data_IF_839190305983
#
_entry.id   IF_839190305983
#
_cell.length_a   1.000
_cell.length_b   1.000
_cell.length_c   1.000
_cell.angle_alpha   90.00
_cell.angle_beta   90.00
_cell.angle_gamma   90.00
#
_symmetry.space_group_name_H-M   'P 1'
#
loop_
_entity.id
_entity.type
_entity.pdbx_description
1 polymer ?
#
# COMPACT_ATOMS: atom_id res chain seq x y z
N UNK A 1 36.14 20.12 3.14
CA UNK A 1 35.39 19.56 2.22
C UNK A 1 35.58 18.06 2.20
N UNK A 2 33.99 17.50 2.73
CA UNK A 2 33.69 16.42 2.01
C UNK A 2 33.15 16.20 1.18
N UNK A 3 33.50 14.69 0.64
CA UNK A 3 33.28 14.70 -0.90
C UNK A 3 31.82 13.94 -0.95
N UNK A 4 30.52 14.36 -1.59
CA UNK A 4 29.37 13.83 -1.70
C UNK A 4 29.88 12.89 -2.25
N UNK A 5 29.45 11.72 -1.28
CA UNK A 5 29.40 10.51 -2.35
C UNK A 5 27.88 10.50 -3.19
N UNK A 6 28.06 10.50 -4.95
CA UNK A 6 27.24 10.37 -5.31
C UNK A 6 26.41 8.97 -5.21
N UNK A 7 25.27 9.33 -4.48
CA UNK A 7 24.39 8.03 -4.70
C UNK A 7 24.06 7.37 -6.01
N UNK A 8 24.45 7.05 -6.74
CA UNK A 8 23.72 6.61 -8.35
C UNK A 8 22.17 6.36 -8.03
N UNK A 9 20.96 6.67 -8.39
CA UNK A 9 20.06 5.64 -8.55
C UNK A 9 19.75 4.60 -8.56
N UNK A 10 19.01 3.81 -7.93
CA UNK A 10 18.82 2.26 -8.24
C UNK A 10 18.19 1.93 -8.91
N UNK A 11 18.63 2.14 -10.63
CA UNK A 11 18.15 2.03 -11.88
C UNK A 11 17.92 0.36 -12.27
N UNK A 12 18.67 -0.64 -11.51
CA UNK A 12 18.70 -1.86 -11.42
C UNK A 12 17.75 -2.38 -11.36
N UNK A 13 16.25 -1.92 -10.76
CA UNK A 13 15.06 -2.80 -10.56
C UNK A 13 13.99 -2.62 -11.77
N UNK A 14 14.28 -1.35 -12.65
CA UNK A 14 13.84 -1.48 -13.95
C UNK A 14 14.38 -1.82 -15.52
N UNK A 15 15.60 -2.51 -14.74
CA UNK A 15 16.06 -2.81 -16.15
C UNK A 15 15.88 -4.57 -16.13
N UNK A 16 15.74 -5.18 -14.95
CA UNK A 16 15.20 -6.44 -14.91
C UNK A 16 13.66 -6.71 -15.96
N UNK A 17 12.72 -5.76 -15.14
CA UNK A 17 11.55 -5.33 -15.85
C UNK A 17 12.10 -5.05 -16.88
N UNK A 18 12.25 -4.36 -17.30
CA UNK A 18 12.86 -4.01 -18.84
C UNK A 18 13.17 -5.19 -19.58
N UNK A 19 13.84 -6.30 -19.65
CA UNK A 19 14.40 -7.28 -19.96
C UNK A 19 13.32 -8.07 -20.31
N UNK A 20 12.78 -8.49 -18.85
CA UNK A 20 11.66 -9.75 -19.04
C UNK A 20 10.58 -9.26 -19.92
N UNK A 21 9.70 -7.67 -20.01
CA UNK A 21 9.09 -7.21 -21.04
C UNK A 21 9.71 -7.90 -22.46
N UNK A 22 9.95 -7.21 -22.37
CA UNK A 22 11.56 -6.99 -23.94
C UNK A 22 11.53 -8.97 -24.50
N UNK A 23 11.67 -9.39 -23.32
CA UNK A 23 11.85 -11.36 -23.65
C UNK A 23 10.47 -11.63 -23.91
N UNK A 24 9.74 -11.78 -23.27
CA UNK A 24 8.30 -11.87 -23.49
C UNK A 24 7.55 -11.07 -25.13
N UNK A 25 8.48 -10.28 -25.56
CA UNK A 25 7.94 -10.14 -26.54
C UNK A 25 8.34 -10.83 -28.03
N UNK A 26 9.64 -11.08 -27.46
CA UNK A 26 9.90 -12.27 -28.79
C UNK A 26 10.03 -13.93 -28.20
N UNK A 27 9.86 -14.29 -27.08
CA UNK A 27 9.55 -15.87 -26.53
C UNK A 27 8.28 -16.01 -26.24
N UNK A 28 7.49 -15.18 -26.03
CA UNK A 28 6.07 -15.58 -25.28
C UNK A 28 5.59 -16.92 -26.18
N UNK A 29 5.53 -17.08 -27.46
CA UNK A 29 4.59 -18.39 -27.63
C UNK A 29 5.76 -19.51 -27.18
N UNK A 30 6.90 -19.37 -27.13
CA UNK A 30 7.54 -20.50 -26.76
C UNK A 30 7.28 -20.85 -25.23
N UNK A 31 7.73 -19.80 -24.58
CA UNK A 31 7.27 -19.72 -22.78
C UNK A 31 5.92 -20.66 -22.60
N UNK A 32 4.75 -19.63 -23.39
CA UNK A 32 3.78 -20.63 -23.36
C UNK A 32 3.12 -21.91 -23.44
N UNK A 33 3.71 -22.46 -24.48
CA UNK A 33 3.99 -23.73 -25.07
C UNK A 33 5.20 -24.77 -23.85
N UNK A 34 5.60 -23.94 -23.39
CA UNK A 34 6.64 -24.69 -21.96
C UNK A 34 5.73 -24.60 -21.03
N UNK A 35 4.78 -23.97 -20.94
CA UNK A 35 4.27 -23.76 -19.88
C UNK A 35 2.82 -24.59 -19.95
N UNK A 36 2.55 -25.74 -21.19
CA UNK A 36 1.30 -26.51 -21.54
C UNK A 36 0.04 -25.14 -21.86
N UNK A 37 0.65 -23.94 -22.23
CA UNK A 37 -0.51 -23.07 -22.57
C UNK A 37 -1.10 -23.66 -24.28
N UNK A 38 -2.30 -23.92 -25.19
CA UNK A 38 -2.31 -24.27 -25.97
C UNK A 38 -2.83 -23.39 -27.15
N UNK A 39 -3.26 -22.18 -26.68
CA UNK A 39 -3.61 -21.31 -27.13
C UNK A 39 -2.45 -20.08 -28.10
N UNK A 40 -2.15 -20.00 -29.27
CA UNK A 40 -1.32 -18.97 -29.82
C UNK A 40 -1.21 -17.37 -29.09
N UNK A 41 0.08 -16.64 -28.82
CA UNK A 41 -0.21 -15.49 -28.33
C UNK A 41 -0.21 -14.63 -29.72
N UNK A 42 -0.52 -13.80 -29.71
CA UNK A 42 -0.96 -12.76 -31.30
C UNK A 42 -0.03 -11.31 -31.36
N UNK A 43 0.16 -11.34 -29.63
CA UNK A 43 1.01 -9.83 -29.40
C UNK A 43 1.56 -10.20 -27.38
N UNK A 44 2.65 -9.47 -27.09
CA UNK A 44 2.27 -8.81 -25.96
C UNK A 44 1.03 -7.97 -25.52
N UNK A 45 0.38 -7.41 -24.76
CA UNK A 45 -0.06 -6.55 -24.41
C UNK A 45 0.27 -6.02 -22.81
N UNK A 46 -0.50 -4.78 -22.64
CA UNK A 46 -0.27 -4.02 -21.92
C UNK A 46 -0.09 -5.03 -20.00
N UNK A 47 1.05 -4.52 -19.33
CA UNK A 47 1.09 -5.58 -18.40
C UNK A 47 0.69 -4.41 -17.01
N UNK A 48 0.38 -3.20 -17.30
CA UNK A 48 0.35 -2.26 -16.01
C UNK A 48 -1.21 -1.99 -16.45
N UNK A 49 -2.46 -2.44 -15.04
CA UNK A 49 -3.44 -1.31 -15.40
C UNK A 49 -3.10 -0.47 -14.13
N UNK A 50 -3.60 0.60 -14.65
CA UNK A 50 -3.96 1.98 -14.19
C UNK A 50 -5.39 1.95 -13.53
N UNK A 51 -5.69 1.95 -12.00
CA UNK A 51 -6.25 1.91 -11.24
C UNK A 51 -6.76 3.69 -10.59
N UNK A 52 -7.04 4.52 -10.83
CA UNK A 52 -7.17 5.63 -10.10
C UNK A 52 -8.21 6.11 -9.26
N UNK A 53 -8.18 5.57 -7.93
CA UNK A 53 -9.71 5.57 -7.21
C UNK A 53 -9.27 6.85 -6.24
N UNK A 54 -9.77 8.02 -6.04
CA UNK A 54 -9.66 9.10 -4.97
C UNK A 54 -10.38 9.37 -3.83
N UNK A 55 -9.53 8.72 -2.96
CA UNK A 55 -10.60 8.12 -1.57
C UNK A 55 -10.11 9.73 -0.94
N UNK A 56 -11.17 10.30 -0.04
CA UNK A 56 -11.23 11.10 0.85
C UNK A 56 -11.13 9.99 2.13
N UNK A 57 -9.36 10.01 2.68
CA UNK A 57 -9.40 9.47 4.30
C UNK A 57 -9.54 10.12 5.13
N UNK A 58 -11.38 11.04 5.34
CA UNK A 58 -11.26 11.65 6.46
C UNK A 58 -10.70 11.32 7.69
N UNK A 59 -9.58 11.77 8.71
CA UNK A 59 -9.55 11.10 9.93
C UNK A 59 -9.89 12.47 10.77
N UNK A 60 -10.59 12.01 11.94
CA UNK A 60 -11.12 13.04 12.94
C UNK A 60 -9.73 14.01 13.69
N UNK A 61 -8.78 13.80 13.95
CA UNK A 61 -7.53 14.16 14.54
C UNK A 61 -6.14 13.41 14.56
N UNK A 62 -4.99 14.42 13.84
CA UNK A 62 -3.81 13.81 14.17
C UNK A 62 -3.23 14.92 14.59
N UNK A 63 -2.03 14.10 16.11
CA UNK A 63 -1.03 15.10 16.61
C UNK A 63 0.17 14.58 16.63
N UNK A 64 1.10 15.84 15.81
CA UNK A 64 2.65 15.52 16.17
C UNK A 64 3.28 15.63 17.52
N UNK A 65 3.77 14.64 17.86
CA UNK A 65 4.73 14.36 19.14
C UNK A 65 5.89 14.87 19.36
N UNK A 66 6.46 15.47 20.33
CA UNK A 66 8.14 15.77 20.44
C UNK A 66 8.91 14.65 20.13
N UNK A 67 8.28 13.48 19.51
CA UNK A 67 9.29 12.19 19.23
C UNK A 67 9.36 11.84 17.99
N UNK A 68 8.61 12.82 17.40
CA UNK A 68 8.41 12.56 15.89
C UNK A 68 7.56 11.16 15.34
N UNK A 69 6.64 11.25 16.37
CA UNK A 69 5.53 10.16 16.00
C UNK A 69 3.90 10.34 16.15
N UNK A 70 3.20 10.28 15.37
CA UNK A 70 2.00 11.40 15.00
C UNK A 70 1.04 10.21 16.02
N UNK A 71 0.29 10.63 16.69
CA UNK A 71 -1.27 10.24 16.96
C UNK A 71 -2.35 10.56 16.81
N UNK A 72 -3.00 9.63 15.41
CA UNK A 72 -4.12 9.50 15.15
C UNK A 72 -5.35 9.17 15.99
N UNK A 73 -6.43 10.07 16.21
CA UNK A 73 -7.56 9.57 16.65
C UNK A 73 -8.44 9.38 16.37
N UNK A 74 -9.74 8.64 16.38
CA UNK A 74 -11.07 8.40 15.91
C UNK A 74 -11.83 8.46 17.25
N UNK A 75 -12.84 8.94 16.81
CA UNK A 75 -14.23 8.74 17.63
C UNK A 75 -15.11 7.93 17.27
N UNK A 76 -15.36 7.21 18.18
CA UNK A 76 -16.62 6.34 17.63
C UNK A 76 -17.87 5.62 18.76
N UNK A 77 -19.14 5.80 18.16
CA UNK A 77 -20.58 6.12 18.95
C UNK A 77 -21.38 4.90 19.17
N UNK A 78 -21.08 4.08 18.56
CA UNK A 78 -21.26 2.91 18.27
C UNK A 78 -20.68 1.88 18.39
N UNK A 79 -21.27 0.60 18.44
CA UNK A 79 -19.70 -0.65 18.11
C UNK A 79 -18.86 -1.15 17.70
N UNK A 80 -17.39 -0.80 18.11
CA UNK A 80 -16.50 -1.04 16.58
C UNK A 80 -16.99 -2.40 15.77
N UNK A 81 -16.36 -2.35 14.51
CA UNK A 81 -17.20 -3.83 13.83
C UNK A 81 -15.66 -3.73 13.03
N UNK A 82 -15.51 -4.69 12.24
CA UNK A 82 -14.24 -4.84 12.07
C UNK A 82 -13.84 -4.04 10.57
N UNK A 83 -14.99 -4.01 9.91
CA UNK A 83 -14.93 -2.49 9.15
C UNK A 83 -14.31 -1.66 9.50
N UNK A 84 -14.81 -1.40 10.54
CA UNK A 84 -13.97 0.37 11.08
C UNK A 84 -12.61 -0.27 11.66
N UNK A 85 -12.48 -1.28 12.28
CA UNK A 85 -10.98 -1.33 12.37
C UNK A 85 -10.13 -1.35 10.99
N UNK A 86 -10.09 -2.33 9.92
CA UNK A 86 -9.91 -2.16 8.63
C UNK A 86 -9.57 -0.84 7.93
N UNK A 87 -10.75 -0.12 8.43
CA UNK A 87 -10.27 1.51 7.79
C UNK A 87 -9.83 2.30 8.66
N UNK A 88 -9.55 2.19 10.04
CA UNK A 88 -8.73 2.40 10.89
C UNK A 88 -6.92 1.88 10.53
N UNK A 89 -6.94 0.91 10.53
CA UNK A 89 -5.65 0.49 9.65
C UNK A 89 -5.21 0.94 8.61
N UNK A 90 -6.32 1.02 7.61
CA UNK A 90 -6.15 1.86 6.20
C UNK A 90 -5.04 2.78 6.94
N UNK A 91 -5.98 4.11 7.20
CA UNK A 91 -5.58 5.15 7.60
C UNK A 91 -4.64 5.54 8.27
N UNK A 92 -4.23 5.01 8.92
CA UNK A 92 -2.37 4.48 9.74
C UNK A 92 -1.74 4.59 8.59
N UNK A 93 -1.91 3.48 7.77
CA UNK A 93 -1.17 3.24 7.29
C UNK A 93 -0.48 4.13 6.22
N UNK A 94 -1.51 4.61 5.27
CA UNK A 94 -2.02 6.34 3.94
C UNK A 94 -1.17 6.63 4.85
N UNK A 95 -1.64 7.30 6.25
CA UNK A 95 -0.77 8.29 6.76
C UNK A 95 0.77 8.24 7.04
N UNK A 96 1.36 7.07 7.30
CA UNK A 96 2.44 6.55 7.69
C UNK A 96 3.57 6.65 6.25
N UNK A 97 2.58 6.19 5.29
CA UNK A 97 3.46 6.13 3.87
C UNK A 97 3.51 7.22 2.98
N UNK A 98 2.18 8.30 3.07
CA UNK A 98 2.48 9.84 2.78
C UNK A 98 3.88 10.43 3.40
N UNK A 99 3.34 10.84 4.63
CA UNK A 99 4.17 11.53 5.23
C UNK A 99 5.55 10.93 5.91
N UNK A 100 5.74 9.75 5.34
CA UNK A 100 7.04 8.86 6.05
C UNK A 100 7.30 9.04 7.55
N UNK A 101 6.18 9.13 9.03
CA UNK A 101 6.18 9.20 10.18
C UNK A 101 5.52 7.89 10.60
N UNK A 102 6.39 7.52 11.90
CA UNK A 102 5.61 6.51 12.32
C UNK A 102 4.28 7.37 13.09
N UNK A 103 3.10 6.45 13.11
CA UNK A 103 1.69 7.00 13.25
C UNK A 103 0.91 5.23 14.24
N UNK A 104 0.52 5.98 15.20
CA UNK A 104 -0.25 5.27 16.31
C UNK A 104 -1.96 5.72 16.28
N UNK A 105 -2.91 4.64 15.99
CA UNK A 105 -4.18 4.94 16.07
C UNK A 105 -4.58 4.68 17.33
N UNK A 106 -5.25 5.36 17.81
CA UNK A 106 -6.21 5.46 19.18
C UNK A 106 -7.64 5.83 19.16
N UNK A 107 -8.67 4.69 19.23
CA UNK A 107 -9.85 4.91 18.54
C UNK A 107 -10.50 5.42 20.69
N UNK A 108 -11.16 6.09 20.55
CA UNK A 108 -12.01 6.64 21.62
C UNK A 108 -13.44 6.26 21.26
N UNK A 109 -13.85 5.32 21.96
CA UNK A 109 -15.60 4.25 21.72
C UNK A 109 -15.97 4.76 23.17
N UNK A 110 -17.13 5.26 22.70
CA UNK A 110 -18.45 5.60 23.76
C UNK A 110 -19.29 4.54 23.85
N UNK A 111 -19.61 3.79 23.09
CA UNK A 111 -20.42 2.45 22.93
C UNK A 111 -20.72 1.74 24.28
N UNK A 112 -21.85 1.67 24.34
CA UNK A 112 -22.36 0.72 25.45
C UNK A 112 -22.65 -0.87 25.51
N UNK A 113 -21.19 -1.23 25.34
CA UNK A 113 -21.20 -2.58 24.77
C UNK A 113 -20.16 -3.41 25.74
N UNK A 114 -20.56 -4.72 25.89
CA UNK A 114 -19.56 -5.74 26.83
C UNK A 114 -18.65 -5.68 26.92
N UNK A 115 -18.21 -5.92 25.40
CA UNK A 115 -16.70 -6.49 25.32
C UNK A 115 -16.62 -5.37 23.72
N UNK A 116 -15.53 -3.96 24.10
CA UNK A 116 -14.81 -4.00 22.49
C UNK A 116 -13.70 -4.29 21.77
N UNK A 117 -14.66 -4.85 19.96
CA UNK A 117 -13.40 -5.25 19.05
C UNK A 117 -12.52 -4.57 19.34
N UNK A 118 -11.06 -4.88 19.51
CA UNK A 118 -9.62 -3.94 19.27
C UNK A 118 -9.27 -5.01 18.29
N UNK A 119 -9.07 -6.01 17.60
CA UNK A 119 -8.19 -6.68 16.66
C UNK A 119 -9.36 -7.43 15.44
N UNK A 120 -8.36 -7.44 14.44
CA UNK A 120 -8.89 -7.83 13.01
C UNK A 120 -8.34 -9.84 13.04
N UNK A 121 -9.25 -10.98 12.79
CA UNK A 121 -9.35 -11.77 12.85
C UNK A 121 -9.50 -12.40 11.83
#
# INVERSE_FOLDING_TARGET
MQEKLKKYPTDYIHLEDMAMKTAAQYFGEELLGYLGVKEKPVRVVPTEIIQLEARQLYQDFNFEMENGWWYHFEFESDEITEEDLMRFWEYEVATSRIYKVPVVTCVLCSAKVKRLKDEIT
#
